data_IF_613874423154
#
_entry.id   IF_613874423154
#
_cell.length_a   1.000
_cell.length_b   1.000
_cell.length_c   1.000
_cell.angle_alpha   90.00
_cell.angle_beta   90.00
_cell.angle_gamma   90.00
#
_symmetry.space_group_name_H-M   'P 1'
#
loop_
_entity.id
_entity.type
_entity.pdbx_description
1 polymer ?
#
# COMPACT_ATOMS: atom_id res chain seq x y z
N UNK A 1 -24.35 -15.49 28.52
CA UNK A 1 -24.65 -14.74 27.97
C UNK A 1 -23.26 -13.43 28.16
N UNK A 2 -22.55 -13.54 27.24
CA UNK A 2 -21.34 -12.79 26.79
C UNK A 2 -21.53 -12.01 25.68
N UNK A 3 -22.22 -10.58 25.70
CA UNK A 3 -21.71 -9.52 24.89
C UNK A 3 -20.74 -9.54 24.19
N UNK A 4 -20.93 -10.18 23.09
CA UNK A 4 -20.58 -10.02 21.70
C UNK A 4 -21.29 -8.71 21.08
N UNK A 5 -20.84 -7.74 21.81
CA UNK A 5 -20.52 -6.03 20.75
C UNK A 5 -19.66 -6.29 19.90
N UNK A 6 -20.24 -7.02 18.67
CA UNK A 6 -19.09 -6.55 17.25
C UNK A 6 -19.36 -5.24 16.77
N UNK A 7 -17.94 -4.87 17.39
CA UNK A 7 -17.09 -3.76 17.04
C UNK A 7 -17.11 -3.79 15.64
N UNK A 8 -18.44 -3.39 15.27
CA UNK A 8 -18.44 -2.66 13.18
C UNK A 8 -17.45 -1.77 12.70
N UNK A 9 -16.36 -2.79 12.85
CA UNK A 9 -14.72 -2.04 12.45
C UNK A 9 -13.58 -2.99 12.68
N UNK A 10 -12.34 -2.59 11.78
CA UNK A 10 -11.21 -3.22 11.91
C UNK A 10 -10.82 -2.92 13.82
N UNK A 11 -9.80 -3.91 14.34
CA UNK A 11 -9.26 -3.75 15.80
C UNK A 11 -8.85 -2.57 15.81
N UNK A 12 -8.66 -1.05 16.66
CA UNK A 12 -7.98 -0.16 16.71
C UNK A 12 -6.59 -0.40 17.34
N UNK A 13 -5.19 0.12 16.67
CA UNK A 13 -4.27 -0.04 17.25
C UNK A 13 -3.95 0.38 18.88
N UNK A 14 -3.51 -0.29 19.51
CA UNK A 14 -2.72 -0.20 20.82
C UNK A 14 -1.75 1.39 20.96
N UNK A 15 -1.79 2.12 21.83
CA UNK A 15 -1.09 3.12 22.15
C UNK A 15 0.42 2.86 21.92
N UNK A 16 0.99 1.55 22.04
CA UNK A 16 2.15 1.54 22.12
C UNK A 16 2.62 1.32 20.18
N UNK A 17 1.41 0.19 19.77
CA UNK A 17 1.87 0.45 18.01
C UNK A 17 1.34 1.69 17.40
N UNK A 18 0.47 2.53 17.65
CA UNK A 18 0.69 4.05 17.45
C UNK A 18 1.46 4.93 17.42
N UNK A 19 2.80 5.13 18.86
CA UNK A 19 3.66 5.66 19.26
C UNK A 19 4.36 5.01 17.70
N UNK A 20 4.64 3.86 18.03
CA UNK A 20 5.99 2.95 17.32
C UNK A 20 5.65 3.28 15.85
N UNK A 21 4.40 3.15 15.40
CA UNK A 21 4.28 3.66 13.71
C UNK A 21 4.39 5.30 13.66
N UNK A 22 4.05 5.84 14.55
CA UNK A 22 4.61 7.90 14.35
C UNK A 22 5.77 7.54 14.26
N UNK A 23 6.81 7.12 15.17
CA UNK A 23 7.95 7.19 15.63
C UNK A 23 9.00 6.80 14.43
N UNK A 24 8.40 5.54 13.59
CA UNK A 24 9.01 4.92 11.99
C UNK A 24 8.65 5.83 11.41
N UNK A 25 7.58 6.71 11.32
CA UNK A 25 6.97 7.47 9.88
C UNK A 25 7.91 8.74 10.23
N UNK A 26 7.76 9.32 11.29
CA UNK A 26 9.02 10.59 11.62
C UNK A 26 10.36 10.25 11.21
N UNK A 27 10.60 9.41 11.21
CA UNK A 27 12.28 9.07 11.23
C UNK A 27 12.32 9.19 9.40
N UNK A 28 11.69 7.79 9.11
CA UNK A 28 11.93 8.16 7.02
C UNK A 28 11.71 9.29 6.91
N UNK A 29 11.05 10.21 7.28
CA UNK A 29 10.62 11.81 7.22
C UNK A 29 12.39 12.03 6.96
N UNK A 30 12.50 12.39 8.64
CA UNK A 30 14.17 12.77 8.53
C UNK A 30 14.99 12.09 7.63
N UNK A 31 14.96 10.88 7.49
CA UNK A 31 15.93 10.12 6.26
C UNK A 31 15.98 10.79 5.19
N UNK A 32 14.86 10.71 4.68
CA UNK A 32 14.35 11.41 3.49
C UNK A 32 15.02 13.23 3.33
N UNK A 33 15.05 13.78 4.31
CA UNK A 33 15.86 15.13 4.42
C UNK A 33 16.93 15.21 3.82
N UNK A 34 17.86 13.97 3.81
CA UNK A 34 19.67 13.56 3.64
C UNK A 34 19.40 12.44 2.23
N UNK A 35 18.11 12.38 1.63
CA UNK A 35 18.45 12.36 0.36
C UNK A 35 18.22 13.12 -1.23
N UNK A 36 19.52 12.46 -2.29
CA UNK A 36 19.55 13.57 -3.45
C UNK A 36 18.16 14.01 -3.76
N UNK A 37 17.57 13.66 -3.83
CA UNK A 37 16.14 13.83 -4.64
C UNK A 37 15.46 15.11 -3.50
N UNK A 38 15.71 14.74 -2.44
CA UNK A 38 15.15 16.10 -1.78
C UNK A 38 15.92 16.78 -1.92
N UNK A 39 17.42 16.73 -1.77
CA UNK A 39 17.83 18.23 -1.78
C UNK A 39 17.85 19.36 -3.30
N UNK A 40 18.07 18.60 -4.15
CA UNK A 40 17.51 18.77 -5.80
C UNK A 40 15.84 19.60 -5.53
N UNK A 41 15.44 19.05 -4.97
CA UNK A 41 13.66 19.74 -4.97
C UNK A 41 13.84 21.21 -3.98
N UNK A 42 14.84 21.18 -2.85
CA UNK A 42 14.36 22.04 -2.40
C UNK A 42 15.47 23.26 -3.01
N UNK A 43 16.82 23.02 -3.64
CA UNK A 43 17.22 23.59 -4.83
C UNK A 43 16.59 24.30 -5.52
N UNK A 44 15.49 23.16 -6.27
CA UNK A 44 15.18 23.66 -7.56
C UNK A 44 13.78 25.16 -6.67
N UNK A 45 13.06 24.75 -5.68
CA UNK A 45 11.93 25.40 -5.03
C UNK A 45 12.86 27.07 -4.68
N UNK A 46 13.89 26.77 -4.32
CA UNK A 46 14.88 28.34 -3.75
C UNK A 46 15.23 29.03 -5.11
N UNK A 47 15.67 28.24 -5.94
CA UNK A 47 15.98 28.99 -7.54
C UNK A 47 14.86 29.41 -8.19
N UNK A 48 13.71 29.00 -8.48
CA UNK A 48 12.47 29.40 -8.34
C UNK A 48 11.47 30.24 -7.91
N UNK A 49 11.70 30.71 -6.50
CA UNK A 49 11.64 31.93 -5.83
C UNK A 49 12.63 33.13 -5.98
N UNK A 50 13.80 32.60 -6.02
CA UNK A 50 14.83 33.51 -6.45
C UNK A 50 14.88 34.04 -8.15
N UNK A 51 14.22 33.61 -8.53
CA UNK A 51 14.46 33.92 -10.17
C UNK A 51 13.38 34.20 -10.54
N UNK A 52 12.02 34.52 -9.95
CA UNK A 52 10.39 34.88 -9.98
C UNK A 52 10.87 36.40 -9.75
N UNK A 53 10.16 37.52 -10.52
CA UNK A 53 10.50 38.88 -10.69
C UNK A 53 9.35 39.31 -9.44
N UNK A 54 8.12 38.57 -9.22
CA UNK A 54 7.52 38.99 -8.16
C UNK A 54 7.83 37.80 -6.85
N UNK A 55 8.67 38.06 -5.79
CA UNK A 55 8.70 37.55 -4.95
C UNK A 55 8.09 37.62 -3.64
N UNK A 56 6.50 36.56 -4.22
CA UNK A 56 5.32 36.95 -3.29
C UNK A 56 5.24 36.04 -2.38
N UNK A 57 5.58 35.78 -0.86
CA UNK A 57 5.33 35.39 0.03
C UNK A 57 6.68 34.79 0.87
N UNK A 58 6.57 33.80 1.75
CA UNK A 58 7.87 33.58 2.84
C UNK A 58 8.67 32.72 1.69
N UNK A 59 9.88 33.77 1.73
CA UNK A 59 11.27 32.71 1.06
C UNK A 59 11.10 31.15 1.50
N UNK A 60 11.23 30.33 0.56
CA UNK A 60 12.03 28.17 0.98
C UNK A 60 12.96 28.19 2.05
N UNK A 61 12.70 27.66 3.05
CA UNK A 61 13.53 27.53 3.87
C UNK A 61 15.04 26.68 3.59
N UNK A 62 15.97 26.70 4.11
CA UNK A 62 17.05 26.12 4.50
C UNK A 62 16.84 24.56 4.38
N UNK A 63 17.66 23.90 3.30
CA UNK A 63 18.20 22.18 3.40
C UNK A 63 18.32 21.92 5.32
N UNK A 64 19.05 22.52 5.52
CA UNK A 64 19.52 22.37 7.51
C UNK A 64 18.62 22.99 8.03
N UNK A 65 17.17 23.47 7.65
CA UNK A 65 16.46 24.29 8.35
C UNK A 65 15.15 23.16 8.08
N UNK A 66 15.14 22.47 7.35
CA UNK A 66 14.25 21.22 7.05
C UNK A 66 14.61 19.90 7.71
N UNK A 67 16.00 19.61 7.83
CA UNK A 67 16.47 18.62 8.63
C UNK A 67 16.31 18.81 10.18
N UNK A 68 16.51 19.92 10.47
CA UNK A 68 16.48 20.41 12.10
C UNK A 68 15.20 20.37 12.44
N UNK A 69 13.93 21.17 11.47
CA UNK A 69 12.88 20.42 11.69
C UNK A 69 12.41 19.15 11.69
N UNK A 70 12.75 18.12 10.63
CA UNK A 70 12.37 16.85 10.58
C UNK A 70 13.46 15.93 12.09
N UNK A 71 14.11 16.89 12.35
CA UNK A 71 14.92 15.99 13.62
C UNK A 71 14.22 16.32 14.98
N UNK A 72 13.86 17.79 15.24
CA UNK A 72 13.01 17.91 16.27
C UNK A 72 11.68 17.11 16.32
N UNK A 73 10.93 16.71 15.08
CA UNK A 73 9.87 16.19 14.97
C UNK A 73 10.17 14.21 15.53
N UNK A 74 11.08 13.93 14.60
CA UNK A 74 11.56 12.88 15.43
C UNK A 74 11.92 12.62 16.76
N UNK A 75 12.49 13.27 16.92
CA UNK A 75 13.17 13.33 18.63
C UNK A 75 11.78 13.27 19.72
N UNK A 76 10.66 14.04 19.43
CA UNK A 76 9.51 14.19 19.95
C UNK A 76 9.15 12.95 19.65
N UNK A 77 8.58 12.45 18.85
CA UNK A 77 7.96 11.06 18.27
C UNK A 77 8.70 10.04 19.09
N UNK A 78 10.10 9.74 18.91
CA UNK A 78 10.41 9.01 19.66
C UNK A 78 11.03 8.77 21.07
N UNK A 79 10.54 10.00 21.75
CA UNK A 79 10.76 10.08 22.93
C UNK A 79 8.60 9.53 23.50
N UNK A 80 8.04 10.16 23.01
CA UNK A 80 6.95 9.41 22.86
C UNK A 80 6.47 7.88 22.78
N UNK A 81 7.65 7.47 21.65
CA UNK A 81 7.63 5.70 21.70
C UNK A 81 8.24 4.95 23.33
N UNK A 82 9.23 5.53 23.60
CA UNK A 82 10.59 5.05 24.65
C UNK A 82 9.73 4.88 25.70
N UNK A 83 8.58 5.84 26.09
CA UNK A 83 7.83 6.13 27.29
C UNK A 83 6.84 5.47 27.33
N UNK A 84 6.31 5.26 25.95
CA UNK A 84 5.11 4.16 26.26
C UNK A 84 5.68 2.51 25.98
N UNK A 85 6.87 2.54 25.63
CA UNK A 85 7.89 0.77 25.65
C UNK A 85 7.69 0.81 27.07
N UNK A 86 8.20 1.95 27.88
CA UNK A 86 8.32 1.92 29.65
C UNK A 86 7.13 1.26 30.71
N UNK A 87 6.21 1.83 29.49
CA UNK A 87 4.77 2.12 30.59
C UNK A 87 3.91 0.58 30.48
N UNK A 88 4.20 0.06 28.80
CA UNK A 88 3.97 -1.71 28.45
C UNK A 88 4.95 -2.91 28.94
N UNK A 89 5.97 -1.78 29.78
CA UNK A 89 6.77 -2.86 30.00
C UNK A 89 7.77 -3.72 28.54
N UNK A 90 7.95 -3.23 27.55
CA UNK A 90 8.54 -3.59 26.49
C UNK A 90 9.57 -2.76 26.22
N UNK A 91 10.94 -3.58 25.24
CA UNK A 91 12.33 -2.89 25.61
C UNK A 91 11.83 -2.11 24.09
N UNK A 92 12.30 -0.95 23.95
CA UNK A 92 11.90 -0.18 22.41
C UNK A 92 13.10 -0.14 20.83
N UNK A 93 12.26 -0.92 20.47
CA UNK A 93 13.70 -1.15 19.20
C UNK A 93 14.46 0.05 18.59
N UNK A 94 15.34 -0.55 17.97
CA UNK A 94 16.08 0.68 17.44
C UNK A 94 15.85 1.45 16.46
N UNK A 95 16.33 2.56 16.32
CA UNK A 95 16.03 3.28 15.11
C UNK A 95 15.98 2.55 13.89
N UNK A 96 16.90 2.06 13.43
CA UNK A 96 17.29 1.25 12.16
C UNK A 96 15.94 0.17 11.73
N UNK A 97 15.38 -0.89 13.31
CA UNK A 97 14.68 -1.29 12.88
C UNK A 97 13.14 -0.76 12.84
N UNK A 98 12.78 0.71 13.11
CA UNK A 98 11.66 1.05 12.94
C UNK A 98 11.34 2.03 11.58
N UNK A 99 12.77 1.49 10.81
CA UNK A 99 12.75 2.25 9.12
C UNK A 99 11.62 1.37 8.60
N UNK A 100 11.91 0.18 9.12
CA UNK A 100 11.07 -0.92 8.34
C UNK A 100 9.97 -1.66 9.02
N UNK A 101 9.33 -0.72 10.21
CA UNK A 101 7.81 -0.74 10.73
C UNK A 101 6.74 -0.18 9.48
N UNK A 102 6.47 -0.61 8.92
CA UNK A 102 5.25 -0.21 8.51
C UNK A 102 4.04 -0.80 9.79
N UNK A 103 3.59 -0.02 10.04
CA UNK A 103 2.39 -0.23 10.88
C UNK A 103 1.07 -0.86 9.60
N UNK A 104 0.79 -2.38 9.84
CA UNK A 104 0.22 -2.48 9.01
C UNK A 104 -1.07 -1.30 8.51
N UNK A 105 -1.36 -0.51 6.84
CA UNK A 105 -1.98 -0.02 6.26
C UNK A 105 -3.36 0.25 6.19
N UNK A 106 -3.58 -1.14 7.41
CA UNK A 106 -4.99 -1.39 7.25
C UNK A 106 -5.58 -0.57 8.55
N UNK A 107 -4.95 0.24 9.39
CA UNK A 107 -5.65 1.00 10.40
C UNK A 107 -6.40 2.27 10.02
N UNK A 108 -7.94 2.38 10.25
CA UNK A 108 -8.16 3.18 9.63
C UNK A 108 -9.50 2.76 8.90
N UNK A 109 -10.75 3.77 8.58
CA UNK A 109 -11.46 3.58 7.78
C UNK A 109 -11.40 2.24 6.78
N UNK A 110 -12.37 0.78 6.85
CA UNK A 110 -12.03 -0.10 5.73
C UNK A 110 -12.03 1.13 4.50
N UNK A 111 -10.67 0.95 3.30
CA UNK A 111 -10.51 1.58 2.32
C UNK A 111 -11.99 1.05 1.46
N UNK A 112 -12.68 1.68 0.89
CA UNK A 112 -13.91 1.71 0.17
C UNK A 112 -13.32 0.43 -0.90
N UNK A 113 -14.73 -0.43 -0.27
CA UNK A 113 -14.21 -1.98 -1.21
C UNK A 113 -14.21 -1.59 -2.53
N UNK A 114 -12.57 -1.91 -3.68
CA UNK A 114 -12.51 -1.26 -4.75
C UNK A 114 -14.00 -1.90 -5.85
N UNK A 115 -14.49 -3.07 -5.77
CA UNK A 115 -15.14 -3.59 -6.55
C UNK A 115 -16.77 -3.06 -5.71
N UNK A 116 -17.12 -2.92 -4.85
CA UNK A 116 -18.19 -1.77 -4.11
C UNK A 116 -18.79 -0.92 -4.98
N UNK A 117 -17.28 0.12 -4.94
CA UNK A 117 -16.82 1.66 -5.67
C UNK A 117 -17.24 1.11 -6.85
N UNK A 118 -16.88 0.88 -7.64
CA UNK A 118 -16.78 0.22 -9.50
C UNK A 118 -18.18 0.19 -9.58
N UNK A 119 -18.61 -0.97 -8.86
CA UNK A 119 -20.59 -1.18 -9.38
C UNK A 119 -21.27 0.17 -8.83
N UNK A 120 -21.05 1.11 -7.78
CA UNK A 120 -21.63 1.99 -7.40
C UNK A 120 -21.11 2.82 -8.91
N UNK A 121 -19.90 3.19 -9.26
CA UNK A 121 -19.51 4.34 -10.50
C UNK A 121 -20.29 3.77 -11.32
N UNK A 122 -20.37 2.23 -12.02
CA UNK A 122 -20.92 1.86 -13.22
C UNK A 122 -22.20 2.52 -12.79
N UNK A 123 -22.95 2.01 -12.18
CA UNK A 123 -24.40 2.43 -12.22
C UNK A 123 -24.56 4.10 -12.24
N UNK A 124 -23.96 4.75 -11.35
CA UNK A 124 -23.53 6.37 -11.82
C UNK A 124 -23.72 6.42 -13.22
N UNK A 125 -22.35 5.82 -14.10
CA UNK A 125 -22.36 5.89 -15.12
C UNK A 125 -23.51 5.69 -16.29
N UNK A 126 -24.24 5.15 -16.25
CA UNK A 126 -25.25 4.12 -16.68
C UNK A 126 -26.28 5.17 -16.86
N UNK A 127 -26.87 5.67 -15.17
CA UNK A 127 -27.75 6.83 -15.16
C UNK A 127 -27.64 8.04 -15.87
N UNK A 128 -26.43 8.21 -15.84
CA UNK A 128 -25.88 9.61 -16.45
C UNK A 128 -25.92 9.94 -17.80
N UNK A 129 -25.75 8.31 -18.57
CA UNK A 129 -26.22 8.01 -19.93
C UNK A 129 -27.41 7.94 -20.46
N UNK A 130 -28.68 7.31 -19.33
CA UNK A 130 -30.17 7.30 -19.39
C UNK A 130 -30.67 8.39 -19.22
N UNK A 131 -29.90 9.37 -18.57
CA UNK A 131 -30.42 10.94 -18.13
C UNK A 131 -30.05 12.10 -19.17
N UNK A 132 -29.22 11.52 -20.02
CA UNK A 132 -28.95 12.74 -21.23
C UNK A 132 -29.16 11.97 -22.40
N UNK A 133 -29.85 10.64 -22.59
CA UNK A 133 -30.65 10.50 -23.30
C UNK A 133 -31.81 10.85 -23.58
N UNK A 134 -32.41 10.68 -22.57
CA UNK A 134 -33.72 11.25 -22.22
C UNK A 134 -34.28 12.70 -22.16
N UNK A 135 -33.19 13.65 -22.33
CA UNK A 135 -33.05 14.85 -22.40
C UNK A 135 -33.61 15.27 -24.07
N UNK A 136 -34.48 15.89 -24.72
CA UNK A 136 -34.83 16.11 -25.76
C UNK A 136 -33.75 16.89 -26.71
N UNK A 137 -33.75 16.78 -27.82
CA UNK A 137 -32.49 17.33 -28.50
C UNK A 137 -32.84 18.64 -28.99
N UNK A 138 -33.48 19.38 -28.64
CA UNK A 138 -33.77 20.99 -28.59
C UNK A 138 -32.93 21.70 -27.44
N UNK A 139 -33.58 21.14 -26.25
CA UNK A 139 -33.09 21.30 -25.09
C UNK A 139 -31.69 21.40 -24.79
N UNK A 140 -31.17 19.95 -25.22
CA UNK A 140 -29.38 20.04 -26.03
C UNK A 140 -29.04 21.21 -26.92
N UNK A 141 -29.24 21.35 -27.53
CA UNK A 141 -28.72 22.15 -29.15
C UNK A 141 -29.21 23.72 -28.18
N UNK A 142 -29.47 23.76 -27.55
CA UNK A 142 -30.03 25.01 -26.77
C UNK A 142 -28.78 25.29 -25.87
N UNK A 143 -28.59 24.31 -25.22
CA UNK A 143 -27.50 24.69 -23.63
C UNK A 143 -26.06 24.46 -24.84
N UNK A 144 -25.95 23.89 -25.61
CA UNK A 144 -24.98 24.07 -26.36
C UNK A 144 -24.46 25.79 -27.58
N UNK A 145 -25.39 26.06 -27.51
CA UNK A 145 -25.32 27.81 -28.39
C UNK A 145 -24.91 28.72 -27.22
N UNK A 146 -25.29 28.16 -26.21
CA UNK A 146 -25.30 29.28 -25.01
C UNK A 146 -24.16 29.11 -23.93
N UNK A 147 -23.29 28.42 -24.39
CA UNK A 147 -22.38 28.04 -23.48
C UNK A 147 -20.77 28.97 -24.20
N UNK A 148 -19.90 30.11 -23.40
CA UNK A 148 -19.02 30.56 -23.49
C UNK A 148 -17.88 29.24 -23.12
N UNK A 149 -16.69 29.73 -24.35
CA UNK A 149 -15.89 28.63 -23.63
C UNK A 149 -15.56 27.09 -24.52
N UNK A 150 -14.91 26.08 -23.68
CA UNK A 150 -14.87 24.97 -24.76
C UNK A 150 -16.40 24.61 -25.00
N UNK A 151 -16.23 23.98 -26.13
CA UNK A 151 -17.45 23.72 -27.06
C UNK A 151 -17.90 22.16 -25.93
N UNK A 152 -19.01 22.02 -25.66
CA UNK A 152 -20.04 20.79 -24.53
C UNK A 152 -19.80 19.94 -25.62
N UNK A 153 -19.62 18.60 -25.19
CA UNK A 153 -19.87 17.12 -25.78
C UNK A 153 -21.20 17.76 -26.73
N UNK A 154 -21.32 17.07 -28.02
CA UNK A 154 -22.98 16.35 -28.50
C UNK A 154 -23.62 15.59 -27.30
N UNK A 155 -24.72 15.29 -28.13
CA UNK A 155 -25.43 14.56 -27.21
C UNK A 155 -24.85 12.83 -27.38
N UNK A 156 -24.67 12.24 -28.34
CA UNK A 156 -24.15 11.53 -28.83
C UNK A 156 -22.97 10.78 -28.20
N UNK A 157 -21.97 11.83 -28.36
CA UNK A 157 -21.03 11.97 -27.43
C UNK A 157 -20.68 11.68 -26.13
N UNK A 158 -21.77 12.40 -25.65
CA UNK A 158 -21.84 12.53 -24.28
C UNK A 158 -22.21 11.07 -23.55
N UNK A 159 -23.48 10.48 -24.16
CA UNK A 159 -24.39 9.21 -23.94
C UNK A 159 -22.90 8.24 -24.13
N UNK A 160 -22.02 8.49 -25.34
CA UNK A 160 -21.07 7.53 -25.77
C UNK A 160 -20.26 7.68 -24.57
N UNK A 161 -19.13 8.27 -23.99
CA UNK A 161 -18.80 8.42 -23.07
C UNK A 161 -18.93 8.25 -22.00
N UNK A 162 -20.14 8.29 -21.25
CA UNK A 162 -20.80 8.03 -19.96
C UNK A 162 -20.78 6.14 -20.20
N UNK A 163 -21.05 5.72 -21.13
CA UNK A 163 -21.48 4.27 -21.73
C UNK A 163 -20.08 3.61 -21.61
N UNK A 164 -18.59 4.41 -22.41
CA UNK A 164 -17.45 4.14 -22.27
C UNK A 164 -17.11 4.14 -21.31
N UNK A 165 -17.21 4.48 -19.63
CA UNK A 165 -17.11 4.76 -18.54
C UNK A 165 -17.53 3.56 -17.70
N UNK A 166 -18.98 3.32 -17.74
CA UNK A 166 -19.29 2.34 -17.19
C UNK A 166 -19.19 1.25 -17.68
N UNK A 167 -18.59 0.33 -19.21
CA UNK A 167 -17.59 -0.54 -19.44
C UNK A 167 -16.51 -0.64 -18.85
N UNK A 168 -15.75 0.31 -18.58
CA UNK A 168 -14.44 0.34 -18.39
C UNK A 168 -14.22 -0.16 -16.31
N UNK A 169 -15.11 0.50 -16.04
CA UNK A 169 -15.57 0.19 -14.41
C UNK A 169 -16.01 -1.64 -14.94
N UNK A 170 -17.15 -1.66 -15.05
CA UNK A 170 -17.41 -3.21 -15.66
C UNK A 170 -15.76 -4.28 -15.89
N UNK A 171 -15.63 -3.97 -16.65
CA UNK A 171 -13.96 -5.02 -17.19
C UNK A 171 -13.36 -4.65 -15.95
N UNK A 172 -13.14 -3.96 -15.38
CA UNK A 172 -12.01 -4.06 -14.19
C UNK A 172 -12.97 -4.89 -13.26
N UNK A 173 -14.05 -4.74 -12.55
CA UNK A 173 -14.68 -5.58 -11.57
C UNK A 173 -14.49 -7.09 -12.47
N UNK A 174 -15.07 -7.59 -13.35
CA UNK A 174 -14.98 -8.76 -14.00
C UNK A 174 -13.34 -8.96 -13.44
N UNK A 175 -12.35 -8.52 -14.16
CA UNK A 175 -10.83 -9.05 -13.84
C UNK A 175 -10.57 -8.70 -11.91
N UNK A 176 -11.16 -7.85 -11.32
CA UNK A 176 -11.20 -8.21 -9.86
C UNK A 176 -12.14 -9.61 -8.88
N UNK A 177 -13.15 -9.54 -9.66
CA UNK A 177 -13.75 -10.66 -9.45
C UNK A 177 -13.33 -11.87 -9.83
N UNK A 178 -13.00 -12.32 -10.70
CA UNK A 178 -12.41 -13.87 -11.34
C UNK A 178 -11.16 -14.51 -10.79
N UNK A 179 -10.45 -12.86 -9.91
CA UNK A 179 -9.36 -13.24 -8.90
C UNK A 179 -9.81 -13.66 -7.52
N UNK A 180 -11.00 -13.65 -6.80
CA UNK A 180 -11.54 -14.13 -5.67
C UNK A 180 -12.32 -15.11 -5.88
N UNK A 181 -12.09 -15.51 -4.43
CA UNK A 181 -12.75 -16.95 -3.70
C UNK A 181 -14.27 -17.16 -4.44
N UNK A 182 -15.01 -18.16 -4.35
CA UNK A 182 -16.60 -18.60 -5.36
C UNK A 182 -17.15 -17.98 -3.69
N UNK A 183 -16.88 -17.90 -3.11
CA UNK A 183 -17.60 -17.10 -1.62
C UNK A 183 -17.80 -15.96 -1.76
N UNK A 184 -16.42 -14.97 -2.10
CA UNK A 184 -16.72 -13.57 -2.46
C UNK A 184 -17.04 -13.10 -3.85
N UNK A 185 -16.91 -14.13 -4.73
CA UNK A 185 -17.61 -13.72 -6.51
C UNK A 185 -19.50 -13.84 -5.80
N UNK A 186 -19.32 -14.69 -4.78
CA UNK A 186 -21.28 -14.74 -4.83
C UNK A 186 -21.58 -13.30 -3.64
N UNK A 187 -20.79 -12.85 -3.03
CA UNK A 187 -20.97 -11.92 -1.95
C UNK A 187 -21.56 -10.58 -2.66
N UNK A 188 -20.43 -10.14 -4.15
CA UNK A 188 -20.48 -9.27 -4.53
C UNK A 188 -21.94 -9.40 -5.21
N UNK A 189 -22.36 -10.50 -5.95
CA UNK A 189 -23.78 -10.31 -6.77
C UNK A 189 -24.43 -10.34 -6.17
N UNK A 190 -24.81 -10.93 -4.58
CA UNK A 190 -25.94 -10.62 -3.84
C UNK A 190 -26.08 -9.51 -3.42
N UNK A 191 -24.94 -8.57 -3.06
CA UNK A 191 -24.61 -7.40 -2.71
C UNK A 191 -25.09 -6.40 -3.72
N UNK A 192 -25.63 -6.79 -4.83
CA UNK A 192 -26.12 -6.05 -6.05
C UNK A 192 -27.59 -5.47 -6.22
N UNK A 193 -27.76 -7.24 -6.05
CA UNK A 193 -29.16 -7.67 -6.68
C UNK A 193 -29.86 -6.87 -4.94
N UNK A 194 -29.43 -7.24 -3.42
CA UNK A 194 -29.93 -6.60 -2.40
C UNK A 194 -30.08 -4.55 -2.78
N UNK A 195 -28.59 -4.49 -3.68
CA UNK A 195 -29.51 -3.16 -4.00
C UNK A 195 -30.58 -2.74 -4.92
N UNK A 196 -30.44 -3.35 -6.18
CA UNK A 196 -31.39 -3.64 -6.99
C UNK A 196 -33.11 -3.58 -6.16
N UNK A 197 -32.91 -4.14 -5.13
CA UNK A 197 -34.18 -4.85 -4.66
C UNK A 197 -34.44 -3.24 -3.54
N UNK A 198 -33.44 -3.15 -2.85
CA UNK A 198 -33.92 -1.36 -2.47
C UNK A 198 -34.49 -0.44 -3.21
N UNK A 199 -33.56 -0.51 -4.86
CA UNK A 199 -34.45 0.29 -5.63
C UNK A 199 -36.12 0.46 -6.22
N UNK A 200 -36.21 -0.78 -6.02
CA UNK A 200 -37.34 -0.98 -7.00
C UNK A 200 -38.33 -0.86 -5.59
N UNK A 201 -37.86 -1.26 -4.53
CA UNK A 201 -38.93 -0.84 -3.06
C UNK A 201 -39.08 0.49 -3.39
N UNK A 202 -38.61 0.87 -3.40
CA UNK A 202 -38.68 2.56 -3.30
C UNK A 202 -40.34 3.47 -4.40
N UNK A 203 -40.03 2.09 -5.23
CA UNK A 203 -40.98 2.70 -6.47
C UNK A 203 -42.56 2.03 -5.83
N UNK A 204 -42.12 1.45 -5.11
CA UNK A 204 -43.74 1.39 -3.94
C UNK A 204 -43.89 2.07 -2.85
N UNK A 205 -42.59 1.95 -1.77
CA UNK A 205 -42.65 2.80 -0.90
C UNK A 205 -42.33 4.59 -0.87
N UNK A 206 -42.32 4.92 -2.20
CA UNK A 206 -41.89 6.19 -1.88
C UNK A 206 -41.51 6.60 -3.59
N UNK A 207 -42.64 6.89 -4.02
CA UNK A 207 -42.96 6.92 -5.58
C UNK A 207 -42.46 8.21 -6.25
N UNK A 208 -43.13 9.68 -5.19
CA UNK A 208 -42.54 10.50 -5.59
C UNK A 208 -40.83 10.71 -5.48
N UNK A 209 -40.10 10.05 -5.42
CA UNK A 209 -38.81 10.15 -5.91
C UNK A 209 -38.27 10.44 -6.98
N UNK A 210 -37.31 10.84 -7.07
CA UNK A 210 -36.78 11.38 -8.49
C UNK A 210 -36.04 9.85 -8.90
N UNK A 211 -35.54 8.94 -8.09
CA UNK A 211 -35.19 7.78 -8.53
C UNK A 211 -36.12 6.65 -8.77
N UNK A 212 -37.44 7.16 -7.98
CA UNK A 212 -38.41 5.93 -8.56
C UNK A 212 -38.94 6.17 -9.86
N UNK A 213 -38.85 7.68 -10.18
CA UNK A 213 -39.68 8.24 -11.37
C UNK A 213 -38.48 7.53 -12.37
N UNK A 214 -37.36 7.50 -12.33
CA UNK A 214 -36.43 7.00 -13.12
C UNK A 214 -36.94 5.82 -14.02
N UNK A 215 -37.39 5.19 -12.86
CA UNK A 215 -37.65 3.85 -13.34
C UNK A 215 -38.43 3.17 -14.15
N UNK A 216 -39.54 4.28 -13.67
CA UNK A 216 -40.99 4.23 -14.60
C UNK A 216 -41.25 2.80 -14.06
N UNK A 217 -41.79 2.07 -13.27
CA UNK A 217 -42.46 0.81 -12.79
C UNK A 217 -43.69 1.31 -12.02
N UNK A 218 -44.30 0.07 -12.90
CA UNK A 218 -45.84 -0.07 -11.98
C UNK A 218 -45.91 -0.10 -10.57
N UNK A 219 -46.46 -0.02 -9.81
CA UNK A 219 -46.05 -0.98 -8.14
C UNK A 219 -46.65 -2.49 -8.40
N UNK A 220 -47.07 -2.98 -9.32
CA UNK A 220 -47.33 -4.41 -9.64
C UNK A 220 -46.27 -4.92 -10.45
N UNK A 221 -45.53 -4.20 -10.84
CA UNK A 221 -44.17 -4.52 -11.41
C UNK A 221 -43.37 -4.80 -10.60
N UNK A 222 -43.33 -3.92 -9.78
CA UNK A 222 -41.91 -3.45 -8.60
C UNK A 222 -42.52 -4.52 -7.54
N UNK A 223 -43.55 -4.79 -7.02
CA UNK A 223 -43.44 -6.09 -6.65
C UNK A 223 -42.91 -7.57 -7.47
N UNK A 224 -43.39 -7.71 -8.53
CA UNK A 224 -43.11 -8.64 -8.75
C UNK A 224 -41.76 -8.88 -9.12
N UNK A 225 -40.81 -7.66 -9.38
CA UNK A 225 -39.75 -7.67 -9.44
C UNK A 225 -38.72 -8.26 -8.17
N UNK A 226 -39.29 -7.07 -7.36
CA UNK A 226 -38.95 -7.59 -5.53
C UNK A 226 -38.80 -9.27 -5.27
N UNK A 227 -40.37 -10.25 -6.00
CA UNK A 227 -40.02 -11.47 -5.33
C UNK A 227 -38.87 -12.24 -5.96
N UNK A 228 -38.75 -11.98 -8.19
CA UNK A 228 -38.17 -12.52 -8.37
C UNK A 228 -36.29 -12.30 -7.78
N UNK A 229 -36.29 -10.79 -6.92
CA UNK A 229 -34.72 -10.61 -6.53
C UNK A 229 -34.90 -11.43 -5.42
N UNK A 230 -35.49 -11.56 -4.43
CA UNK A 230 -35.42 -12.48 -3.02
C UNK A 230 -35.72 -13.76 -3.33
N UNK A 231 -35.72 -14.16 -4.40
CA UNK A 231 -36.19 -16.05 -4.77
C UNK A 231 -34.54 -15.91 -4.95
N UNK A 232 -33.70 -14.91 -6.11
CA UNK A 232 -32.37 -15.16 -6.23
C UNK A 232 -31.45 -14.83 -5.46
N UNK A 233 -31.20 -14.11 -4.86
CA UNK A 233 -30.55 -14.05 -3.72
C UNK A 233 -30.69 -14.99 -2.64
N UNK A 234 -31.67 -15.60 -2.37
CA UNK A 234 -32.07 -16.82 -1.63
C UNK A 234 -31.24 -18.24 -1.71
N UNK A 235 -31.55 -17.98 -3.34
CA UNK A 235 -30.82 -18.74 -3.79
C UNK A 235 -29.04 -19.18 -4.01
N UNK A 236 -28.77 -17.80 -4.32
CA UNK A 236 -27.47 -17.27 -4.03
C UNK A 236 -26.24 -17.61 -2.98
N UNK A 237 -27.38 -16.84 -1.94
CA UNK A 237 -27.07 -17.00 -0.49
C UNK A 237 -26.64 -18.66 0.42
N UNK A 238 -27.51 -19.46 -0.49
CA UNK A 238 -27.39 -21.01 -0.11
C UNK A 238 -26.26 -21.33 -0.52
N UNK A 239 -25.91 -20.97 -2.07
CA UNK A 239 -24.86 -21.37 -3.00
C UNK A 239 -23.26 -20.83 -1.92
N UNK A 240 -23.22 -19.52 -1.85
CA UNK A 240 -22.22 -19.02 -0.81
C UNK A 240 -22.12 -19.64 0.41
N UNK A 241 -23.34 -20.12 1.41
CA UNK A 241 -22.77 -20.73 2.62
C UNK A 241 -21.89 -22.30 1.70
N UNK A 242 -22.37 -22.73 0.92
CA UNK A 242 -21.75 -24.26 0.41
C UNK A 242 -20.39 -24.14 -0.03
N UNK A 243 -20.17 -22.42 -0.64
CA UNK A 243 -18.91 -22.26 -1.28
C UNK A 243 -17.81 -22.35 0.25
N UNK A 244 -18.49 -21.40 1.44
CA UNK A 244 -17.43 -21.04 2.20
C UNK A 244 -17.19 -22.79 3.12
N UNK A 245 -18.50 -23.41 3.38
CA UNK A 245 -18.01 -24.81 3.47
C UNK A 245 -16.70 -25.23 3.12
N UNK A 246 -17.02 -24.94 1.49
CA UNK A 246 -15.79 -26.22 0.47
C UNK A 246 -14.50 -25.38 0.92
N UNK A 247 -14.59 -24.02 1.30
CA UNK A 247 -13.27 -23.51 0.96
C UNK A 247 -12.77 -23.26 2.51
N UNK A 248 -13.11 -23.20 3.63
CA UNK A 248 -13.03 -23.29 4.92
C UNK A 248 -12.62 -24.97 5.43
N UNK A 249 -11.42 -25.24 5.27
CA UNK A 249 -11.18 -26.80 5.48
C UNK A 249 -11.73 -27.40 6.82
N UNK A 250 -12.47 -28.37 7.00
CA UNK A 250 -13.08 -29.16 8.29
C UNK A 250 -11.90 -29.16 9.71
N UNK A 251 -12.17 -28.00 10.23
CA UNK A 251 -11.20 -28.11 11.54
C UNK A 251 -12.00 -29.48 11.86
N UNK A 252 -11.54 -31.07 11.63
CA UNK A 252 -11.66 -31.92 12.58
C UNK A 252 -11.93 -31.94 13.85
N UNK A 253 -12.33 -31.84 14.60
CA UNK A 253 -12.46 -31.75 16.09
C UNK A 253 -11.47 -32.92 15.93
N UNK A 254 -10.59 -32.15 17.14
CA UNK A 254 -8.91 -33.39 17.79
C UNK A 254 -9.83 -34.49 18.60
N UNK A 255 -9.40 -35.94 17.90
CA UNK A 255 -9.75 -36.60 18.45
C UNK A 255 -9.20 -36.62 19.99
N UNK A 256 -9.80 -37.08 21.07
CA UNK A 256 -9.28 -36.95 22.40
C UNK A 256 -8.56 -38.06 22.59
N UNK A 257 -6.47 -37.99 22.28
CA UNK A 257 -5.89 -38.85 22.14
C UNK A 257 -5.15 -38.30 23.77
N UNK A 258 -5.22 -40.05 24.08
CA UNK A 258 -5.19 -40.62 25.88
C UNK A 258 -3.38 -40.00 25.64
N UNK A 259 -3.33 -39.63 27.30
CA UNK A 259 -1.91 -39.20 27.96
C UNK A 259 -0.91 -39.78 27.17
N UNK A 260 -0.65 -40.99 27.19
CA UNK A 260 0.58 -41.72 27.23
C UNK A 260 0.95 -41.22 25.16
N UNK A 261 0.04 -41.33 24.25
CA UNK A 261 0.17 -40.87 22.71
C UNK A 261 0.78 -39.21 22.86
N UNK A 262 0.48 -38.46 23.71
CA UNK A 262 1.44 -37.27 23.59
C UNK A 262 2.60 -36.81 24.52
N UNK A 263 2.83 -37.70 25.52
CA UNK A 263 4.28 -37.73 25.93
C UNK A 263 5.36 -37.95 24.51
N UNK A 264 5.14 -39.24 23.60
CA UNK A 264 5.77 -40.00 22.67
C UNK A 264 6.18 -39.16 21.55
N UNK A 265 4.60 -38.25 21.08
CA UNK A 265 4.76 -37.10 19.71
C UNK A 265 5.32 -35.92 20.08
N UNK A 266 5.21 -35.38 21.32
CA UNK A 266 6.05 -34.39 21.86
C UNK A 266 7.69 -34.64 22.39
N UNK A 267 8.10 -35.70 22.64
CA UNK A 267 9.66 -35.89 22.34
C UNK A 267 9.98 -36.19 21.11
N UNK A 268 9.21 -36.67 19.53
CA UNK A 268 9.85 -36.99 18.85
C UNK A 268 9.62 -35.79 18.24
N UNK A 269 8.49 -34.73 18.21
CA UNK A 269 8.61 -33.29 17.69
C UNK A 269 10.13 -32.54 18.17
N UNK A 270 10.16 -32.39 19.33
CA UNK A 270 11.09 -31.49 20.19
C UNK A 270 12.56 -31.74 20.06
N UNK A 271 12.70 -33.43 19.54
CA UNK A 271 13.99 -33.70 19.07
C UNK A 271 14.50 -33.55 17.65
N UNK A 272 13.06 -33.62 16.49
CA UNK A 272 13.03 -33.46 15.26
C UNK A 272 13.46 -31.83 15.15
N UNK A 273 12.78 -31.36 16.08
CA UNK A 273 12.96 -29.37 16.34
C UNK A 273 14.15 -28.94 16.61
N UNK A 274 15.02 -29.65 16.86
CA UNK A 274 16.35 -29.19 18.10
C UNK A 274 17.56 -30.23 17.40
N UNK A 275 17.42 -31.01 16.22
CA UNK A 275 18.59 -31.39 15.41
C UNK A 275 18.19 -30.30 14.41
N UNK A 276 17.05 -29.99 13.56
CA UNK A 276 16.82 -29.16 12.20
C UNK A 276 17.40 -27.46 12.48
N UNK A 277 16.97 -27.60 13.82
CA UNK A 277 17.20 -25.94 14.63
C UNK A 277 18.73 -25.89 14.35
N UNK A 278 19.75 -26.99 15.04
CA UNK A 278 20.77 -26.64 15.12
C UNK A 278 21.99 -26.99 14.11
N UNK A 279 21.20 -27.79 12.80
CA UNK A 279 21.72 -27.66 11.34
C UNK A 279 21.58 -26.43 10.70
N UNK A 280 20.30 -25.81 10.58
CA UNK A 280 20.32 -24.46 9.88
C UNK A 280 20.96 -23.42 10.60
N UNK A 281 20.93 -23.63 12.13
CA UNK A 281 21.90 -22.26 12.68
C UNK A 281 24.03 -22.79 12.46
N UNK A 282 24.00 -23.91 12.39
CA UNK A 282 25.81 -24.26 12.22
C UNK A 282 26.12 -23.96 10.51
N UNK A 283 24.61 -24.37 9.69
CA UNK A 283 24.99 -23.88 8.18
C UNK A 283 24.99 -22.50 8.10
N UNK A 284 24.00 -21.53 8.48
CA UNK A 284 23.88 -19.94 8.67
C UNK A 284 25.50 -19.80 8.80
N UNK A 285 25.94 -19.80 10.60
CA UNK A 285 26.97 -19.80 11.01
C UNK A 285 28.54 -19.82 9.88
N UNK A 286 28.63 -20.74 9.72
CA UNK A 286 29.59 -21.61 8.79
C UNK A 286 29.39 -20.50 7.19
N UNK A 287 28.48 -20.36 6.55
CA UNK A 287 28.24 -19.10 5.48
C UNK A 287 28.66 -17.74 5.85
N UNK A 288 28.26 -17.39 6.97
CA UNK A 288 28.66 -16.18 7.16
C UNK A 288 30.07 -16.08 7.90
N UNK A 289 30.19 -16.58 8.37
CA UNK A 289 32.14 -16.85 8.71
C UNK A 289 32.64 -16.95 7.27
N UNK A 290 32.65 -17.62 6.26
CA UNK A 290 32.90 -18.22 4.95
C UNK A 290 33.14 -16.54 3.98
N UNK A 291 31.70 -15.67 4.47
CA UNK A 291 31.71 -14.65 3.85
C UNK A 291 32.42 -13.50 4.28
N UNK A 292 32.82 -13.30 5.22
CA UNK A 292 33.13 -12.52 6.58
C UNK A 292 35.14 -12.97 6.03
N UNK A 293 35.77 -14.01 5.96
CA UNK A 293 36.67 -14.52 5.38
C UNK A 293 36.98 -13.73 4.26
N UNK A 294 36.45 -14.37 3.25
CA UNK A 294 36.78 -13.06 1.64
C UNK A 294 36.63 -11.82 2.10
N UNK A 295 35.38 -11.47 2.28
CA UNK A 295 35.66 -9.65 2.71
C UNK A 295 37.11 -9.43 3.44
N UNK A 296 37.71 -10.08 4.31
CA UNK A 296 39.17 -9.76 4.78
C UNK A 296 39.79 -10.22 3.81
N UNK A 297 39.91 -10.81 3.18
CA UNK A 297 41.11 -11.10 2.08
C UNK A 297 40.81 -9.93 1.21
N UNK A 298 39.81 -9.89 0.90
CA UNK A 298 39.45 -8.73 -0.05
C UNK A 298 40.42 -7.37 0.13
N UNK A 299 39.91 -6.82 1.24
CA UNK A 299 40.46 -5.59 2.32
C UNK A 299 42.05 -5.60 2.05
N UNK A 300 42.56 -6.68 2.38
CA UNK A 300 43.89 -7.07 2.65
C UNK A 300 44.57 -7.06 0.93
N UNK A 301 44.19 -7.11 0.37
CA UNK A 301 44.39 -7.28 -1.03
C UNK A 301 44.20 -5.48 -1.99
N UNK A 302 43.37 -4.85 -1.08
CA UNK A 302 43.05 -3.58 -1.29
C UNK A 302 44.07 -2.42 -0.88
N UNK A 303 44.51 -3.37 0.42
CA UNK A 303 45.07 -2.72 1.47
C UNK A 303 46.49 -2.59 0.43
N UNK A 304 47.43 -3.64 -0.13
CA UNK A 304 48.02 -4.24 -0.69
C UNK A 304 48.45 -2.90 -1.92
N UNK A 305 47.44 -3.04 -2.05
CA UNK A 305 47.48 -2.35 -3.87
C UNK A 305 47.67 -1.47 -3.50
N UNK A 306 46.93 -0.57 -2.97
CA UNK A 306 47.25 0.68 -2.40
C UNK A 306 48.69 1.51 -2.24
N UNK A 307 48.94 0.01 -0.85
CA UNK A 307 50.84 0.80 -0.89
C UNK A 307 51.72 0.60 -1.79
N UNK A 308 51.60 -0.13 -2.55
CA UNK A 308 52.16 -0.55 -3.81
C UNK A 308 52.31 0.62 -4.68
N UNK A 309 50.94 0.83 -5.05
CA UNK A 309 50.32 2.63 -5.95
C UNK A 309 51.15 3.75 -5.13
N UNK A 310 51.46 3.65 -3.94
CA UNK A 310 51.90 4.95 -2.98
C UNK A 310 53.58 4.48 -3.03
N UNK A 311 53.86 3.44 -3.33
CA UNK A 311 55.51 3.61 -3.25
C UNK A 311 55.91 3.74 -4.93
N UNK A 312 55.08 3.44 -5.84
CA UNK A 312 55.55 3.52 -7.18
C UNK A 312 55.28 5.14 -7.59
N UNK A 313 54.39 5.93 -6.81
CA UNK A 313 54.33 6.81 -7.11
C UNK A 313 55.57 8.30 -6.25
N UNK A 314 56.07 7.73 -5.36
CA UNK A 314 57.20 8.05 -4.58
C UNK A 314 58.35 7.39 -5.23
N UNK A 315 58.56 6.39 -6.00
CA UNK A 315 59.70 6.11 -6.64
C UNK A 315 59.65 7.37 -7.82
N UNK A 316 58.53 7.24 -8.82
CA UNK A 316 58.46 8.37 -9.48
C UNK A 316 58.26 9.75 -9.42
N UNK A 317 58.66 10.04 -8.25
CA UNK A 317 58.39 11.54 -8.03
C UNK A 317 60.24 11.81 -7.98
N UNK A 318 60.41 10.45 -7.18
CA UNK A 318 62.19 10.86 -6.81
C UNK A 318 62.97 10.54 -8.01
N UNK A 319 62.80 9.85 -9.12
CA UNK A 319 62.53 9.29 -10.44
C UNK A 319 63.10 11.00 -10.90
N UNK A 320 62.07 11.86 -10.63
CA UNK A 320 61.67 13.32 -12.00
C UNK A 320 63.03 14.18 -10.73
N UNK A 321 62.80 14.15 -9.44
CA UNK A 321 63.97 14.95 -8.69
C UNK A 321 65.29 14.98 -9.29
N UNK A 322 65.64 13.46 -9.51
CA UNK A 322 67.11 13.00 -9.61
C UNK A 322 66.77 13.43 -11.11
N UNK A 323 66.40 13.55 -12.13
CA UNK A 323 66.01 14.26 -13.11
C UNK A 323 66.87 15.47 -13.34
N UNK A 324 65.74 16.32 -12.34
CA UNK A 324 65.83 17.80 -12.37
C UNK A 324 67.17 18.39 -11.84
N UNK A 325 68.27 17.21 -10.60
CA UNK A 325 69.54 17.56 -10.72
C UNK A 325 70.31 16.74 -11.46
N UNK A 326 70.22 16.41 -12.61
CA UNK A 326 71.32 16.29 -13.91
C UNK A 326 71.60 15.03 -13.80
N UNK A 327 71.62 14.04 -12.90
CA UNK A 327 71.41 12.77 -12.59
C UNK A 327 70.96 11.20 -13.07
N UNK A 328 71.43 10.84 -13.84
CA UNK A 328 70.25 9.80 -14.53
C UNK A 328 69.80 8.82 -13.52
N UNK A 329 68.71 8.29 -13.48
CA UNK A 329 68.34 7.24 -12.45
C UNK A 329 68.91 5.72 -13.12
N UNK A 330 69.17 5.72 -14.30
CA UNK A 330 69.70 4.26 -14.58
C UNK A 330 70.94 4.25 -14.12
N UNK A 331 71.52 4.98 -13.84
CA UNK A 331 73.05 5.11 -13.33
C UNK A 331 72.82 4.69 -11.81
N UNK A 332 71.67 5.36 -11.16
CA UNK A 332 71.96 4.80 -9.53
C UNK A 332 71.17 3.71 -9.00
N UNK A 333 70.02 3.02 -10.07
CA UNK A 333 69.24 1.88 -9.79
C UNK A 333 70.16 0.12 -9.51
N UNK A 334 71.33 0.61 -10.81
CA UNK A 334 72.25 -0.24 -11.24
C UNK A 334 73.58 -0.19 -10.55
N UNK A 335 74.18 0.38 -9.86
CA UNK A 335 75.32 0.71 -8.88
C UNK A 335 75.45 -0.14 -7.49
#
# INVERSE_FOLDING_TARGET
MTDGKRQKGRPKLSVLEKSKSRAARDYRAYLHTFGSEFDDEIERKRVQFYESDEQMGRPPLSLKQHQEKARTVWDGSWTAYVKQCEVDSVEPESPKDLEKHKARDKAGRRGNDRIVYLLKYARQQKRKAENAEAVPDLDYNESLKNTRGRVPMTKLEKVAHYNQKAKSAELEIVELIANLPKSEQLYYKIHDFKIERRQTLMCITNPGNPQALTMALSAEQATQNIMELDTAIGALEVERHEAIKKETPKKSKPKKMTPNEISEKARAILSNAHENASDEMRTQADQDLKEMQDKSKRLDELLNKARADRLRKRIQEQEQELIEMGIDPAKVMNG
#
